data_IF_643849227917
#
_entry.id   IF_643849227917
#
_cell.length_a   1.000
_cell.length_b   1.000
_cell.length_c   1.000
_cell.angle_alpha   90.00
_cell.angle_beta   90.00
_cell.angle_gamma   90.00
#
_symmetry.space_group_name_H-M   'P 1'
#
loop_
_entity.id
_entity.type
_entity.pdbx_description
1 polymer ?
#
# COMPACT_ATOMS: atom_id res chain seq x y z
N UNK A 1 -25.62 1.12 60.22
CA UNK A 1 -24.97 1.41 59.58
C UNK A 1 -25.14 0.39 58.23
N UNK A 2 -25.97 -1.08 57.99
CA UNK A 2 -25.83 -1.77 56.72
C UNK A 2 -26.83 -1.54 56.16
N UNK A 3 -27.70 -0.52 56.25
CA UNK A 3 -28.79 -0.01 54.89
C UNK A 3 -28.45 0.96 53.74
N UNK A 4 -26.85 1.83 54.15
CA UNK A 4 -26.32 2.77 52.85
C UNK A 4 -25.74 1.17 51.81
N UNK A 5 -25.20 0.34 52.38
CA UNK A 5 -23.95 -0.68 51.73
C UNK A 5 -24.95 -0.99 50.40
N UNK A 6 -25.90 -1.24 49.75
CA UNK A 6 -26.63 -2.17 48.85
C UNK A 6 -26.56 -0.52 48.08
N UNK A 7 -27.00 0.59 48.61
CA UNK A 7 -27.12 2.06 47.84
C UNK A 7 -25.84 1.96 47.27
N UNK A 8 -24.94 2.32 48.12
CA UNK A 8 -23.56 2.40 47.76
C UNK A 8 -22.67 1.25 46.46
N UNK A 9 -23.11 0.15 45.95
CA UNK A 9 -23.10 -0.95 45.29
C UNK A 9 -23.60 -0.77 44.40
N UNK A 10 -24.78 -0.09 43.99
CA UNK A 10 -25.84 -0.14 43.30
C UNK A 10 -25.13 1.70 42.64
N UNK A 11 -24.80 2.28 43.11
CA UNK A 11 -23.82 3.22 43.02
C UNK A 11 -22.53 3.09 42.11
N UNK A 12 -21.90 2.23 42.61
CA UNK A 12 -20.45 1.96 42.23
C UNK A 12 -20.69 1.54 40.25
N UNK A 13 -21.99 0.07 40.94
CA UNK A 13 -22.08 -0.46 39.41
C UNK A 13 -22.83 0.08 38.37
N UNK A 14 -23.60 1.40 38.91
CA UNK A 14 -23.94 2.59 37.76
C UNK A 14 -22.47 3.01 37.00
N UNK A 15 -21.87 3.77 37.86
CA UNK A 15 -20.62 4.42 37.80
C UNK A 15 -19.70 3.56 36.59
N UNK A 16 -19.60 2.47 36.67
CA UNK A 16 -18.79 1.56 36.13
C UNK A 16 -19.43 1.09 34.70
N UNK A 17 -20.84 1.12 34.50
CA UNK A 17 -21.75 0.73 33.50
C UNK A 17 -21.33 2.26 32.61
N UNK A 18 -21.62 3.10 33.38
CA UNK A 18 -21.49 4.69 32.34
C UNK A 18 -19.81 4.48 31.70
N UNK A 19 -18.91 4.54 32.19
CA UNK A 19 -17.58 4.59 32.25
C UNK A 19 -17.56 3.72 30.91
N UNK A 20 -17.57 2.41 30.80
CA UNK A 20 -17.84 1.12 30.12
C UNK A 20 -18.48 1.69 28.60
N UNK A 21 -19.65 2.31 29.18
CA UNK A 21 -20.74 2.87 27.76
C UNK A 21 -19.71 3.64 26.86
N UNK A 22 -19.39 4.72 28.04
CA UNK A 22 -18.20 5.84 26.89
C UNK A 22 -17.21 5.53 26.42
N UNK A 23 -16.40 4.55 26.93
CA UNK A 23 -15.79 4.43 26.22
C UNK A 23 -15.71 3.69 25.19
N UNK A 24 -16.90 2.44 25.31
CA UNK A 24 -17.11 1.70 24.03
C UNK A 24 -17.95 2.73 22.71
N UNK A 25 -18.40 4.22 23.05
CA UNK A 25 -19.28 5.04 22.19
C UNK A 25 -18.42 5.63 21.81
N UNK A 26 -17.03 5.57 22.36
CA UNK A 26 -15.98 6.87 21.77
C UNK A 26 -14.73 5.93 21.29
N UNK A 27 -15.04 4.35 21.42
CA UNK A 27 -13.67 3.30 21.16
C UNK A 27 -13.85 3.64 19.33
N UNK A 28 -14.40 4.00 18.45
CA UNK A 28 -14.35 4.10 16.97
C UNK A 28 -14.05 5.72 16.60
N UNK A 29 -14.38 6.58 17.37
CA UNK A 29 -13.66 8.00 17.02
C UNK A 29 -12.60 8.00 17.33
N UNK A 30 -11.91 7.06 18.93
CA UNK A 30 -10.48 7.37 19.20
C UNK A 30 -9.58 6.26 18.41
N UNK A 31 -9.69 5.15 17.58
CA UNK A 31 -9.40 4.84 16.63
C UNK A 31 -9.07 5.09 15.59
N UNK A 32 -10.25 5.71 15.09
CA UNK A 32 -9.96 6.28 13.76
C UNK A 32 -8.98 7.61 13.77
N UNK A 33 -8.86 8.70 15.34
CA UNK A 33 -8.01 9.14 15.40
C UNK A 33 -6.51 8.93 15.45
N UNK A 34 -6.29 7.70 16.22
CA UNK A 34 -5.11 7.35 16.34
C UNK A 34 -4.66 6.50 14.74
N UNK A 35 -5.54 6.01 14.46
CA UNK A 35 -4.80 5.59 12.73
C UNK A 35 -4.93 7.16 11.57
N UNK A 36 -5.70 8.17 11.92
CA UNK A 36 -5.09 9.13 11.08
C UNK A 36 -3.61 9.73 11.72
N UNK A 37 -3.49 9.33 12.89
CA UNK A 37 -2.80 10.17 13.43
C UNK A 37 -1.27 9.05 13.04
N UNK A 38 -1.53 8.41 13.27
CA UNK A 38 -0.48 7.26 12.15
C UNK A 38 -0.10 7.17 10.91
N UNK A 39 -1.16 7.53 10.37
CA UNK A 39 -1.19 7.61 9.06
C UNK A 39 -0.78 9.14 7.83
N UNK A 40 -1.72 9.69 8.75
CA UNK A 40 -1.83 11.11 7.64
C UNK A 40 -1.13 12.37 8.33
N UNK A 41 -0.96 12.43 9.75
CA UNK A 41 0.06 13.00 10.24
C UNK A 41 1.15 13.00 10.75
N UNK A 42 1.31 11.57 10.37
CA UNK A 42 3.13 11.19 10.56
C UNK A 42 3.78 11.59 9.44
N UNK A 43 5.17 12.33 9.54
CA UNK A 43 5.93 12.31 8.43
C UNK A 43 6.18 11.20 8.07
N UNK A 44 7.39 10.42 9.01
CA UNK A 44 8.06 8.77 8.98
C UNK A 44 6.55 8.23 8.03
N UNK A 45 5.36 8.03 8.34
CA UNK A 45 4.48 7.12 7.33
C UNK A 45 4.63 7.83 6.10
N UNK A 46 4.44 9.54 5.37
CA UNK A 46 4.35 9.22 4.47
C UNK A 46 5.72 9.20 3.72
N UNK A 47 6.82 9.70 4.16
CA UNK A 47 8.07 8.77 3.31
C UNK A 47 8.47 7.73 2.96
N UNK A 48 7.74 6.81 4.34
CA UNK A 48 7.94 5.31 3.94
C UNK A 48 7.01 5.10 2.82
N UNK A 49 5.54 6.13 2.65
CA UNK A 49 4.62 6.01 1.47
C UNK A 49 5.27 6.70 -0.04
N UNK A 50 5.96 7.30 -0.07
CA UNK A 50 6.80 8.11 -1.06
C UNK A 50 7.77 7.00 -2.07
N UNK A 51 8.53 6.53 -0.93
CA UNK A 51 9.74 5.22 -1.03
C UNK A 51 8.99 3.92 -2.00
N UNK A 52 7.80 3.30 -1.14
CA UNK A 52 7.30 2.65 -1.72
C UNK A 52 6.66 2.42 -3.12
N UNK A 53 5.81 3.87 -3.57
CA UNK A 53 5.29 3.90 -4.47
C UNK A 53 6.75 4.53 -5.51
N UNK A 54 7.91 4.93 -5.07
CA UNK A 54 8.65 5.31 -6.27
C UNK A 54 9.47 3.85 -6.40
N UNK A 55 9.53 3.07 -5.86
CA UNK A 55 10.29 1.50 -5.07
C UNK A 55 9.62 0.97 -6.77
N UNK A 56 8.53 0.66 -6.43
CA UNK A 56 7.21 0.27 -7.34
C UNK A 56 7.11 0.54 -8.65
N UNK A 57 7.30 1.92 -8.81
CA UNK A 57 7.43 2.57 -10.80
C UNK A 57 9.01 2.26 -10.89
N UNK A 58 9.95 2.30 -10.30
CA UNK A 58 11.25 2.09 -10.54
C UNK A 58 11.53 0.16 -10.89
N UNK A 59 10.76 -0.71 -10.05
CA UNK A 59 10.39 -1.66 -10.13
C UNK A 59 9.74 -2.20 -12.00
N UNK A 60 8.49 -1.43 -12.30
CA UNK A 60 7.97 -1.54 -13.63
C UNK A 60 8.76 -1.13 -14.38
N UNK A 61 9.82 -0.24 -14.62
CA UNK A 61 10.19 0.24 -15.76
C UNK A 61 11.86 -0.63 -15.97
N UNK A 62 12.47 -0.92 -14.41
CA UNK A 62 13.35 -2.32 -14.60
C UNK A 62 12.96 -3.49 -15.23
N UNK A 63 11.91 -4.01 -15.20
CA UNK A 63 11.46 -5.02 -15.60
C UNK A 63 10.86 -4.60 -17.62
N UNK A 64 10.74 -3.72 -17.53
CA UNK A 64 10.63 -3.15 -18.91
C UNK A 64 11.91 -2.94 -19.93
N UNK A 65 12.67 -2.54 -19.15
CA UNK A 65 14.42 -2.19 -19.49
C UNK A 65 15.35 -3.84 -19.46
N UNK A 66 14.74 -4.82 -18.79
CA UNK A 66 15.16 -6.20 -19.10
C UNK A 66 14.21 -6.94 -19.97
N UNK A 67 12.97 -6.81 -20.37
CA UNK A 67 12.00 -7.00 -21.59
C UNK A 67 12.94 -6.76 -23.02
N UNK A 68 13.08 -5.43 -22.88
CA UNK A 68 13.55 -4.48 -23.78
C UNK A 68 15.08 -5.57 -24.22
N UNK A 69 16.25 -5.72 -23.55
CA UNK A 69 17.43 -6.21 -23.22
C UNK A 69 17.22 -7.72 -23.94
N UNK A 70 16.14 -8.24 -23.67
CA UNK A 70 15.74 -9.86 -23.95
C UNK A 70 15.10 -9.86 -25.11
N UNK A 71 14.23 -9.11 -25.95
CA UNK A 71 13.64 -8.54 -27.19
C UNK A 71 15.14 -8.58 -27.98
N UNK A 72 15.81 -7.49 -27.84
CA UNK A 72 17.35 -7.55 -28.38
C UNK A 72 18.07 -8.70 -28.39
N UNK A 73 18.30 -9.83 -27.29
CA UNK A 73 18.80 -10.83 -27.46
C UNK A 73 18.21 -11.69 -28.60
N UNK A 74 17.43 -11.80 -28.19
CA UNK A 74 16.22 -12.76 -29.31
C UNK A 74 16.20 -12.17 -30.88
N UNK A 75 16.35 -11.00 -31.18
CA UNK A 75 16.07 -10.51 -32.47
C UNK A 75 18.18 -10.60 -33.08
N UNK A 76 18.56 -11.32 -32.08
CA UNK A 76 20.16 -11.48 -32.46
C UNK A 76 20.43 -12.41 -32.87
N UNK A 77 19.23 -13.29 -32.75
CA UNK A 77 19.29 -14.82 -33.55
C UNK A 77 19.91 -15.82 -32.61
N UNK A 78 19.62 -15.24 -31.31
CA UNK A 78 20.54 -16.92 -30.38
C UNK A 78 20.40 -18.60 -30.87
N UNK A 79 21.08 -19.21 -30.20
CA UNK A 79 20.97 -20.58 -30.25
C UNK A 79 19.53 -21.20 -29.77
N UNK A 80 18.79 -22.07 -30.22
CA UNK A 80 17.63 -22.40 -30.36
C UNK A 80 17.84 -22.95 -28.33
N UNK A 81 18.37 -23.29 -27.97
CA UNK A 81 18.18 -23.52 -26.24
C UNK A 81 18.15 -21.90 -25.59
N UNK A 82 18.91 -21.20 -26.23
CA UNK A 82 19.01 -20.00 -25.97
C UNK A 82 17.39 -18.99 -26.21
N UNK A 83 17.07 -19.17 -27.16
CA UNK A 83 15.85 -18.47 -27.99
C UNK A 83 14.61 -19.31 -26.56
N UNK A 84 14.59 -20.57 -26.05
CA UNK A 84 13.73 -20.93 -25.63
C UNK A 84 13.70 -20.13 -23.88
N UNK A 85 14.78 -20.69 -23.38
CA UNK A 85 15.17 -19.32 -22.38
C UNK A 85 15.00 -18.22 -22.34
N UNK A 86 15.21 -17.34 -23.23
CA UNK A 86 14.22 -16.22 -23.45
C UNK A 86 13.06 -15.71 -23.39
N UNK A 87 12.49 -17.16 -24.13
CA UNK A 87 11.04 -16.32 -23.74
C UNK A 87 10.45 -16.69 -22.77
N UNK A 88 10.79 -18.25 -21.96
CA UNK A 88 10.69 -18.23 -20.19
C UNK A 88 10.98 -16.64 -19.54
N UNK A 89 12.42 -16.25 -19.58
CA UNK A 89 12.22 -14.86 -19.27
C UNK A 89 11.64 -13.58 -19.21
N UNK A 90 11.22 -13.53 -20.40
CA UNK A 90 10.31 -12.96 -21.32
C UNK A 90 9.11 -12.67 -20.45
N UNK A 91 8.18 -14.44 -20.31
CA UNK A 91 7.49 -14.30 -19.49
C UNK A 91 7.17 -13.60 -17.91
N UNK A 92 8.28 -14.67 -17.54
CA UNK A 92 8.55 -14.43 -16.10
C UNK A 92 8.90 -12.85 -15.95
N UNK A 93 9.39 -12.02 -16.70
CA UNK A 93 9.65 -10.74 -16.23
C UNK A 93 8.31 -9.62 -16.77
N UNK A 94 7.63 -9.99 -17.91
CA UNK A 94 6.13 -9.73 -18.13
C UNK A 94 5.01 -9.86 -16.86
N UNK A 95 5.39 -10.80 -15.93
CA UNK A 95 4.44 -11.29 -14.41
C UNK A 95 5.22 -10.57 -13.81
N UNK A 96 6.41 -9.78 -13.99
CA UNK A 96 6.82 -8.97 -12.36
C UNK A 96 6.68 -7.86 -12.76
N UNK A 97 6.45 -6.88 -14.04
CA UNK A 97 6.13 -5.63 -14.00
C UNK A 97 4.63 -5.39 -14.17
N UNK A 98 3.68 -6.53 -14.06
CA UNK A 98 2.59 -6.95 -13.67
C UNK A 98 2.29 -6.65 -12.61
N UNK A 99 2.88 -7.02 -11.69
CA UNK A 99 2.89 -7.27 -10.33
C UNK A 99 3.17 -6.09 -9.61
N UNK A 100 4.07 -5.43 -9.74
CA UNK A 100 4.10 -4.07 -9.54
C UNK A 100 3.18 -3.32 -9.76
N UNK A 101 2.66 -2.89 -10.92
CA UNK A 101 1.93 -1.96 -11.48
C UNK A 101 0.75 -2.38 -10.76
N UNK A 102 0.29 -3.54 -10.54
CA UNK A 102 -0.98 -3.65 -10.19
C UNK A 102 -0.52 -3.50 -8.41
N UNK A 103 0.29 -4.15 -7.73
CA UNK A 103 0.75 -3.60 -6.37
C UNK A 103 0.53 -2.21 -6.29
N UNK A 104 0.88 -0.91 -7.07
CA UNK A 104 0.72 0.39 -7.26
C UNK A 104 -0.23 0.76 -6.70
N UNK A 105 -1.40 0.07 -8.36
CA UNK A 105 -2.63 0.32 -8.12
C UNK A 105 -3.75 0.29 -6.62
N UNK A 106 -3.22 -1.11 -6.45
CA UNK A 106 -3.97 -1.58 -5.31
C UNK A 106 -3.77 -0.69 -3.96
N UNK A 107 -2.28 0.29 -3.89
CA UNK A 107 -2.06 0.76 -2.86
C UNK A 107 -2.52 2.40 -2.91
N UNK A 108 -2.59 2.92 -4.30
CA UNK A 108 -2.94 4.01 -4.99
C UNK A 108 -4.53 4.21 -4.35
N UNK A 109 -5.33 2.71 -4.64
CA UNK A 109 -6.94 3.47 -3.86
C UNK A 109 -7.12 3.04 -2.55
N UNK A 110 -5.79 3.39 -2.01
CA UNK A 110 -5.96 3.61 -0.70
C UNK A 110 -6.04 4.79 0.31
N UNK A 111 -6.89 5.00 0.69
CA UNK A 111 -7.36 6.74 0.97
C UNK A 111 -6.28 7.94 1.54
N UNK A 112 -5.52 6.72 2.68
CA UNK A 112 -4.40 6.93 3.59
C UNK A 112 -3.25 7.44 3.58
N UNK A 113 -3.24 6.70 1.92
CA UNK A 113 -1.77 6.61 1.09
C UNK A 113 -1.72 7.49 0.05
N UNK A 114 -2.61 8.87 0.10
CA UNK A 114 -2.59 9.39 -1.12
C UNK A 114 -1.05 10.67 -1.53
N UNK A 115 -0.47 10.32 -0.16
CA UNK A 115 0.88 11.46 -0.12
C UNK A 115 1.72 11.60 -1.23
N UNK A 116 1.97 10.69 -1.95
CA UNK A 116 2.63 10.19 -2.47
C UNK A 116 2.41 10.99 -4.17
N UNK A 117 1.24 11.48 -4.23
CA UNK A 117 0.86 12.23 -5.36
C UNK A 117 1.64 13.90 -4.86
N UNK A 118 1.98 14.24 -4.16
CA UNK A 118 2.38 15.51 -3.89
C UNK A 118 4.36 15.03 -4.72
N UNK A 119 4.40 14.25 -4.68
CA UNK A 119 5.76 14.00 -5.56
C UNK A 119 5.65 14.10 -6.93
N UNK A 120 4.67 14.11 -7.34
CA UNK A 120 4.42 14.23 -9.01
C UNK A 120 4.19 12.62 -9.59
N UNK A 121 3.94 11.49 -8.47
CA UNK A 121 4.21 9.95 -9.02
C UNK A 121 2.76 10.03 -9.53
N UNK A 122 2.15 9.53 -10.49
CA UNK A 122 0.53 8.99 -11.44
C UNK A 122 -0.18 8.59 -10.51
N UNK A 123 -1.65 9.01 -10.31
CA UNK A 123 -2.35 8.52 -9.48
C UNK A 123 -2.24 6.89 -9.97
N UNK A 124 -2.31 6.20 -11.10
CA UNK A 124 -2.76 5.18 -11.30
C UNK A 124 -1.44 4.95 -12.71
N UNK A 125 -1.16 3.23 -12.67
CA UNK A 125 -0.17 2.89 -13.69
C UNK A 125 -1.12 2.27 -14.85
N UNK A 126 -0.97 2.45 -16.24
CA UNK A 126 -1.65 1.83 -17.05
C UNK A 126 -0.24 0.26 -17.32
N UNK A 127 -1.71 -0.63 -16.86
CA UNK A 127 -0.67 -1.89 -17.71
C UNK A 127 -0.74 -2.18 -18.93
N UNK A 128 -1.50 -1.57 -19.56
CA UNK A 128 -1.02 -1.86 -21.10
C UNK A 128 -0.44 -0.42 -22.17
N UNK A 129 0.13 0.30 -21.08
CA UNK A 129 1.05 1.62 -21.41
C UNK A 129 2.69 0.31 -22.03
N UNK A 130 2.99 0.86 -22.85
CA UNK A 130 4.08 0.47 -23.40
C UNK A 130 5.74 0.79 -22.31
N UNK A 131 5.04 1.21 -21.53
CA UNK A 131 6.35 2.12 -20.65
C UNK A 131 5.88 2.99 -19.40
N UNK A 132 6.18 2.59 -18.75
CA UNK A 132 5.32 3.19 -17.35
C UNK A 132 6.68 4.42 -17.20
N UNK A 133 5.16 5.18 -17.06
CA UNK A 133 5.72 6.86 -16.37
C UNK A 133 5.95 7.06 -15.35
N UNK A 134 7.02 7.34 -14.40
CA UNK A 134 7.05 7.35 -12.86
C UNK A 134 6.85 8.52 -12.47
N UNK A 135 6.92 9.61 -13.58
CA UNK A 135 7.17 11.33 -13.54
C UNK A 135 5.94 11.93 -14.02
N UNK A 136 5.01 12.70 -13.57
CA UNK A 136 4.28 13.51 -14.20
C UNK A 136 4.69 14.85 -14.19
#
# INVERSE_FOLDING_TARGET
MLRFIPCAILGVALAYGAVYALLWFTADARGAADKREQTVANGAFRLATYEEFFDLCAAAQTSEQQLTALQTELDGKPSADREERIRASITAVTASRAESINTYNSKATQEHRTAFQDARLPYTLDINAKETQCAA
#
